data_IF_350504258125
#
_entry.id   IF_350504258125
#
_cell.length_a   1.000
_cell.length_b   1.000
_cell.length_c   1.000
_cell.angle_alpha   90.00
_cell.angle_beta   90.00
_cell.angle_gamma   90.00
#
_symmetry.space_group_name_H-M   'P 1'
#
loop_
_entity.id
_entity.type
_entity.pdbx_description
1 polymer ?
#
# COMPACT_ATOMS: atom_id res chain seq x y z
N UNK A 1 -17.37 4.73 7.36
CA UNK A 1 -17.49 3.36 6.03
C UNK A 1 -17.25 1.91 6.94
N UNK A 2 -17.86 0.94 6.08
CA UNK A 2 -17.12 0.03 6.38
C UNK A 2 -16.32 -0.29 5.16
N UNK A 3 -15.47 -1.73 5.95
CA UNK A 3 -14.19 -1.94 5.51
C UNK A 3 -14.40 -2.26 4.06
N UNK A 4 -15.46 -2.94 3.39
CA UNK A 4 -15.54 -2.94 1.83
C UNK A 4 -15.60 -1.53 1.13
N UNK A 5 -16.89 -1.17 1.96
CA UNK A 5 -17.09 0.60 1.24
C UNK A 5 -15.77 1.28 1.18
N UNK A 6 -14.65 1.10 2.19
CA UNK A 6 -13.08 2.01 2.00
C UNK A 6 -12.36 1.20 1.08
N UNK A 7 -12.26 -0.10 0.58
CA UNK A 7 -12.04 -0.61 -0.63
C UNK A 7 -12.67 -0.46 -1.91
N UNK A 8 -13.85 -0.30 -2.09
CA UNK A 8 -14.39 0.49 -2.97
C UNK A 8 -13.94 1.51 -3.60
N UNK A 9 -14.09 2.17 -2.08
CA UNK A 9 -13.84 3.81 -2.29
C UNK A 9 -12.43 3.82 -3.08
N UNK A 10 -11.34 3.09 -2.27
CA UNK A 10 -9.69 3.26 -3.00
C UNK A 10 -9.47 2.49 -4.31
N UNK A 11 -10.48 1.68 -4.82
CA UNK A 11 -10.02 1.29 -5.92
C UNK A 11 -10.96 2.03 -7.08
N UNK A 12 -11.88 3.15 -6.92
CA UNK A 12 -12.34 4.12 -7.21
C UNK A 12 -11.39 5.53 -7.59
N UNK A 13 -10.48 5.33 -6.34
CA UNK A 13 -9.35 6.26 -6.30
C UNK A 13 -8.23 6.46 -7.27
N UNK A 14 -8.51 5.22 -7.21
CA UNK A 14 -7.28 4.52 -8.11
C UNK A 14 -7.95 4.46 -9.51
N UNK A 15 -9.06 4.32 -10.23
CA UNK A 15 -9.31 4.14 -11.74
C UNK A 15 -9.29 5.19 -11.87
N UNK A 16 -9.62 6.74 -10.75
CA UNK A 16 -9.49 8.15 -11.57
C UNK A 16 -8.18 8.78 -11.22
N UNK A 17 -6.95 7.96 -10.81
CA UNK A 17 -6.24 8.35 -10.97
C UNK A 17 -5.54 9.15 -12.25
N UNK A 18 -4.82 10.61 -12.27
CA UNK A 18 -4.21 10.85 -13.63
C UNK A 18 -3.71 9.81 -14.40
N UNK A 19 -2.56 8.96 -13.92
CA UNK A 19 -1.94 7.71 -14.59
C UNK A 19 -2.30 5.87 -13.54
N UNK A 20 -2.99 5.58 -13.95
CA UNK A 20 -3.07 4.63 -12.80
C UNK A 20 -2.09 3.32 -12.73
N UNK A 21 -1.89 2.73 -14.05
CA UNK A 21 -0.44 2.08 -14.99
C UNK A 21 1.11 2.58 -13.85
N UNK A 22 1.32 4.11 -13.24
CA UNK A 22 2.09 4.78 -12.42
C UNK A 22 1.89 4.58 -11.18
N UNK A 23 2.75 4.07 -10.37
CA UNK A 23 2.62 3.87 -8.85
C UNK A 23 2.82 5.17 -8.16
N UNK A 24 3.30 6.43 -8.84
CA UNK A 24 3.94 7.35 -8.31
C UNK A 24 2.48 8.27 -8.25
N UNK A 25 1.73 8.81 -9.52
CA UNK A 25 1.30 9.45 -10.00
C UNK A 25 -0.39 8.87 -9.29
N UNK A 26 -0.38 7.66 -9.48
CA UNK A 26 -1.42 6.88 -7.83
C UNK A 26 -1.12 7.37 -6.28
N UNK A 27 -0.43 7.21 -6.07
CA UNK A 27 0.04 7.58 -4.75
C UNK A 27 -0.17 8.72 -4.57
N UNK A 28 0.42 9.91 -5.20
CA UNK A 28 0.13 11.33 -4.63
C UNK A 28 -1.36 11.47 -4.68
N UNK A 29 -2.04 10.59 -5.89
CA UNK A 29 -3.18 11.05 -5.97
C UNK A 29 -4.12 10.45 -5.06
N UNK A 30 -3.99 9.16 -4.38
CA UNK A 30 -4.37 8.76 -2.97
C UNK A 30 -4.10 9.12 -1.96
N UNK A 31 -2.30 10.10 -1.65
CA UNK A 31 -2.76 10.74 -0.60
C UNK A 31 -3.63 11.84 0.05
N UNK A 32 -3.32 12.41 -1.13
CA UNK A 32 -4.33 13.76 -0.85
C UNK A 32 -5.66 13.43 -0.59
N UNK A 33 -6.25 12.05 -1.00
CA UNK A 33 -7.92 11.99 -0.62
C UNK A 33 -7.30 11.16 0.83
N UNK A 34 -6.60 10.24 0.81
CA UNK A 34 -6.34 9.78 2.34
C UNK A 34 -6.20 10.43 3.47
N UNK A 35 -5.50 11.07 3.41
CA UNK A 35 -5.29 12.21 4.22
C UNK A 35 -6.49 13.15 5.19
N UNK A 36 -7.47 13.32 4.33
CA UNK A 36 -8.69 13.80 4.72
C UNK A 36 -9.23 12.62 5.72
N UNK A 37 -8.95 11.51 5.63
CA UNK A 37 -10.09 10.77 6.42
C UNK A 37 -9.38 9.85 7.05
N UNK A 38 -8.10 10.06 7.05
CA UNK A 38 -7.50 8.83 7.93
C UNK A 38 -7.30 8.84 9.50
N UNK A 39 -8.32 10.23 10.32
CA UNK A 39 -8.12 10.08 11.43
C UNK A 39 -9.37 9.59 11.82
N UNK A 40 -10.16 10.16 10.77
CA UNK A 40 -11.87 9.24 11.22
C UNK A 40 -12.26 7.74 10.87
N UNK A 41 -11.86 7.18 10.23
CA UNK A 41 -11.77 6.13 8.95
C UNK A 41 -10.41 5.26 8.66
N UNK A 42 -9.59 5.28 10.63
CA UNK A 42 -8.33 4.22 10.39
C UNK A 42 -8.62 3.04 10.21
N UNK A 43 -9.74 2.32 10.64
CA UNK A 43 -9.65 1.10 11.05
C UNK A 43 -10.37 0.45 9.61
N UNK A 44 -11.30 0.95 9.26
CA UNK A 44 -11.46 0.70 7.86
C UNK A 44 -10.24 0.37 6.41
N UNK A 45 -9.73 1.74 6.66
CA UNK A 45 -8.53 2.48 5.51
C UNK A 45 -7.48 0.76 6.18
N UNK A 46 -6.88 0.56 6.91
CA UNK A 46 -5.62 -0.18 7.68
C UNK A 46 -6.60 -1.85 6.94
N UNK A 47 -7.82 -2.21 7.08
CA UNK A 47 -8.39 -3.11 6.63
C UNK A 47 -8.15 -3.31 4.90
N UNK A 48 -8.55 -2.23 4.59
CA UNK A 48 -8.49 -2.40 2.60
C UNK A 48 -6.95 -1.88 2.82
N UNK A 49 -6.25 -1.51 2.69
CA UNK A 49 -4.61 -1.20 2.70
C UNK A 49 -4.74 -2.68 2.57
N UNK A 50 -4.65 -3.68 3.93
CA UNK A 50 -3.83 -4.77 4.03
C UNK A 50 -4.26 -5.70 3.10
N UNK A 51 -5.98 -6.10 2.39
CA UNK A 51 -5.78 -6.65 1.23
C UNK A 51 -4.83 -6.05 0.29
N UNK A 52 -4.68 -4.62 -0.09
CA UNK A 52 -3.86 -4.51 -1.37
C UNK A 52 -2.14 -4.83 -0.97
N UNK A 53 -1.99 -4.91 0.12
CA UNK A 53 -0.60 -5.60 0.61
C UNK A 53 -0.47 -7.23 0.19
N UNK A 54 -1.30 -7.71 0.56
CA UNK A 54 -1.87 -9.01 0.42
C UNK A 54 -1.79 -9.28 -0.97
N UNK A 55 -2.18 -8.49 -2.15
CA UNK A 55 -2.23 -8.60 -3.64
C UNK A 55 -0.66 -9.16 -4.11
N UNK A 56 0.26 -8.56 -3.56
CA UNK A 56 1.64 -9.04 -3.59
C UNK A 56 2.37 -8.85 -5.18
N UNK A 57 1.23 -7.82 -5.77
CA UNK A 57 1.25 -7.20 -7.29
C UNK A 57 1.30 -5.82 -7.11
N UNK A 58 2.50 -5.35 -8.08
CA UNK A 58 2.56 -3.87 -8.38
C UNK A 58 1.78 -3.16 -9.51
N UNK A 59 1.13 -2.24 -9.12
CA UNK A 59 1.90 -1.16 -8.34
C UNK A 59 1.26 -1.11 -7.01
N UNK A 60 0.13 -1.92 -7.11
CA UNK A 60 -0.79 -1.49 -5.58
C UNK A 60 -0.07 -2.07 -4.58
N UNK A 61 0.68 -2.85 -4.69
CA UNK A 61 0.98 -3.30 -3.12
C UNK A 61 2.21 -1.98 -2.61
N UNK A 62 3.37 -1.26 -3.42
CA UNK A 62 4.05 -0.93 -3.24
C UNK A 62 3.32 0.54 -2.66
N UNK A 63 2.40 1.15 -3.29
CA UNK A 63 1.11 2.06 -3.19
C UNK A 63 1.10 2.43 -1.02
N UNK A 64 0.46 0.67 -1.17
CA UNK A 64 -0.51 0.78 -0.13
C UNK A 64 0.40 0.83 1.32
N UNK A 65 2.31 0.29 1.09
CA UNK A 65 3.06 0.54 2.12
C UNK A 65 3.30 1.78 2.07
N UNK A 66 3.55 2.62 1.28
CA UNK A 66 3.85 3.97 1.00
C UNK A 66 2.72 3.96 1.90
N UNK A 67 1.39 4.67 1.84
CA UNK A 67 0.32 5.16 2.32
C UNK A 67 0.53 4.61 3.42
N UNK A 68 0.82 3.50 3.95
CA UNK A 68 1.04 2.94 5.42
C UNK A 68 2.12 3.81 6.50
N UNK A 69 3.02 4.14 5.56
CA UNK A 69 4.60 4.06 6.21
C UNK A 69 4.17 5.86 6.49
N UNK A 70 3.53 6.86 5.47
CA UNK A 70 3.54 8.48 5.10
C UNK A 70 2.14 8.88 6.53
N UNK A 71 0.74 7.59 6.43
CA UNK A 71 -0.05 8.31 7.51
C UNK A 71 0.13 7.29 9.04
N UNK A 72 1.70 6.93 9.28
CA UNK A 72 2.24 6.11 10.54
C UNK A 72 1.02 4.91 11.00
N UNK A 73 0.72 4.12 9.86
CA UNK A 73 -0.28 3.27 9.98
C UNK A 73 0.06 1.46 10.98
N UNK A 74 0.78 1.75 11.96
CA UNK A 74 1.48 0.69 12.91
C UNK A 74 0.83 -0.60 12.78
N UNK A 75 -0.46 -0.66 12.74
CA UNK A 75 -1.24 -1.84 12.54
C UNK A 75 -1.05 -2.71 11.42
N UNK A 76 -0.38 -2.50 9.88
CA UNK A 76 0.22 -2.97 9.10
C UNK A 76 1.78 -3.12 9.07
N UNK A 77 2.42 -3.22 10.31
CA UNK A 77 4.00 -3.62 10.54
C UNK A 77 4.20 -4.99 10.00
N UNK A 78 2.65 -5.99 10.68
CA UNK A 78 3.19 -7.25 10.72
C UNK A 78 2.64 -7.84 8.94
N UNK A 79 1.71 -6.89 8.10
CA UNK A 79 1.84 -7.50 7.05
C UNK A 79 2.79 -6.49 5.78
N UNK A 80 3.67 -5.86 6.56
CA UNK A 80 4.49 -4.80 5.98
C UNK A 80 6.07 -6.05 5.94
N UNK A 81 5.81 -6.53 7.31
CA UNK A 81 7.21 -7.17 7.91
C UNK A 81 7.21 -8.85 6.80
N UNK A 82 5.89 -9.43 6.57
CA UNK A 82 5.29 -10.67 6.19
C UNK A 82 5.63 -10.36 4.41
N UNK A 83 5.55 -9.16 4.19
CA UNK A 83 5.56 -8.79 2.48
C UNK A 83 7.03 -9.07 1.97
N UNK A 84 7.81 -8.13 3.28
CA UNK A 84 9.56 -7.80 3.02
C UNK A 84 10.27 -9.73 2.62
N UNK A 85 9.65 -10.19 3.91
CA UNK A 85 10.01 -11.97 3.94
C UNK A 85 10.01 -12.49 2.58
N UNK A 86 8.44 -11.95 1.85
CA UNK A 86 7.95 -12.89 0.51
C UNK A 86 8.69 -12.22 -0.31
N UNK A 87 9.28 -11.25 -0.61
CA UNK A 87 9.79 -10.45 -1.45
C UNK A 87 11.42 -10.71 -1.91
N UNK A 88 12.23 -11.18 -0.04
CA UNK A 88 13.74 -11.83 -0.11
C UNK A 88 13.58 -13.21 -0.83
N UNK A 89 12.29 -13.83 -0.03
CA UNK A 89 12.12 -15.25 -0.97
C UNK A 89 11.75 -15.28 -1.54
N UNK A 90 11.92 -14.26 -2.98
CA UNK A 90 10.88 -14.58 -4.48
C UNK A 90 9.77 -15.22 -4.44
N UNK A 91 8.78 -15.09 -3.43
CA UNK A 91 7.42 -15.13 -3.32
C UNK A 91 6.64 -14.36 -3.76
N UNK A 92 6.80 -13.69 -4.50
CA UNK A 92 6.42 -12.46 -4.86
C UNK A 92 5.61 -12.40 -6.47
N UNK A 93 4.90 -11.74 -6.73
CA UNK A 93 4.85 -11.97 -8.73
C UNK A 93 5.34 -10.39 -9.17
N UNK A 94 6.70 -9.81 -8.27
CA UNK A 94 7.02 -9.03 -8.79
C UNK A 94 8.47 -9.45 -9.84
N UNK A 95 8.50 -8.08 -10.66
CA UNK A 95 9.78 -8.69 -11.46
C UNK A 95 11.13 -8.98 -10.90
N UNK A 96 11.59 -10.07 -11.06
CA UNK A 96 12.63 -10.91 -10.49
C UNK A 96 13.85 -9.99 -10.53
N UNK A 97 14.39 -8.62 -11.51
CA UNK A 97 15.05 -8.07 -11.30
C UNK A 97 15.34 -6.83 -10.69
N UNK A 98 14.01 -6.77 -9.84
CA UNK A 98 13.59 -5.51 -9.02
C UNK A 98 13.47 -5.99 -7.77
N UNK A 99 14.13 -7.24 -6.89
CA UNK A 99 13.14 -7.90 -5.92
C UNK A 99 14.03 -7.09 -4.97
N UNK A 100 15.70 -6.23 -5.29
CA UNK A 100 16.55 -6.14 -3.96
C UNK A 100 15.70 -4.36 -3.85
N UNK A 101 15.14 -3.76 -5.03
CA UNK A 101 15.12 -2.81 -5.07
C UNK A 101 13.52 -2.40 -4.27
N UNK A 102 12.37 -3.07 -4.46
CA UNK A 102 11.28 -3.52 -3.81
C UNK A 102 11.28 -3.66 -2.50
N UNK A 103 12.85 -4.44 -1.88
CA UNK A 103 13.11 -4.81 -0.55
C UNK A 103 13.34 -3.66 0.20
N UNK A 104 14.29 -3.05 -0.57
CA UNK A 104 14.40 -1.86 -0.11
C UNK A 104 13.48 -0.87 0.07
N UNK A 105 12.27 -0.72 -0.38
CA UNK A 105 11.14 0.55 -0.70
C UNK A 105 10.72 -0.23 0.76
N UNK A 106 10.15 -1.33 1.03
CA UNK A 106 9.10 -1.97 2.02
C UNK A 106 10.05 -2.06 3.38
N UNK A 107 11.38 -2.24 3.32
CA UNK A 107 12.32 -1.74 4.62
C UNK A 107 12.56 -0.25 4.71
N UNK A 108 12.07 0.25 3.80
CA UNK A 108 12.27 2.09 4.09
C UNK A 108 10.93 2.22 4.55
N UNK A 109 9.75 1.37 4.31
CA UNK A 109 8.82 2.06 4.96
C UNK A 109 8.63 1.55 6.24
N UNK A 110 8.99 0.23 6.76
CA UNK A 110 9.18 -0.22 8.37
C UNK A 110 9.46 0.85 9.16
N UNK A 111 10.80 1.87 8.61
CA UNK A 111 11.47 2.64 9.59
C UNK A 111 10.98 4.16 9.54
N UNK A 112 9.93 4.11 8.80
CA UNK A 112 9.40 5.25 9.23
C UNK A 112 7.36 5.14 9.77
N UNK A 113 7.12 3.81 10.22
CA UNK A 113 5.87 3.50 10.08
C UNK A 113 5.87 3.38 11.70
#
# INVERSE_FOLDING_TARGET
MTAIEMLEWLEEMWSNSPAPDSGEQSYRHLQFHVERIVKSQREPLVIALRKWISLRSEPRTMVAADLAADFHLSELRPDLFALLDDIEGGRTKFLPGLKSHYGNLVAGCLSRI
#
